data_IF_928984211268
#
_entry.id   IF_928984211268
#
_cell.length_a   1.000
_cell.length_b   1.000
_cell.length_c   1.000
_cell.angle_alpha   90.00
_cell.angle_beta   90.00
_cell.angle_gamma   90.00
#
_symmetry.space_group_name_H-M   'P 1'
#
loop_
_entity.id
_entity.type
_entity.pdbx_description
1 polymer ?
#
# COMPACT_ATOMS: atom_id res chain seq x y z
N UNK A 1 2.91 8.61 -17.33
CA UNK A 1 4.01 8.03 -16.31
C UNK A 1 3.53 8.07 -14.59
N UNK A 2 4.08 7.67 -13.97
CA UNK A 2 3.87 7.41 -12.57
C UNK A 2 5.12 8.39 -11.99
N UNK A 3 4.70 8.42 -10.75
CA UNK A 3 5.51 9.30 -9.39
C UNK A 3 5.90 8.84 -8.44
N UNK A 4 6.90 8.90 -7.90
CA UNK A 4 7.14 8.16 -6.43
C UNK A 4 7.98 9.42 -5.69
N UNK A 5 7.29 9.58 -4.24
CA UNK A 5 8.17 9.91 -3.52
C UNK A 5 8.32 9.57 -1.84
N UNK A 6 8.86 9.86 -0.94
CA UNK A 6 8.98 9.75 0.15
C UNK A 6 8.75 10.92 1.03
N UNK A 7 8.74 11.07 2.08
CA UNK A 7 8.61 11.87 3.35
C UNK A 7 8.84 12.04 4.17
N UNK A 8 8.91 12.61 5.78
CA UNK A 8 9.46 12.00 6.41
C UNK A 8 8.22 12.11 7.52
N UNK A 9 7.84 10.62 8.14
CA UNK A 9 6.64 10.00 8.50
C UNK A 9 6.08 11.02 9.91
N UNK A 10 5.07 11.46 9.36
CA UNK A 10 4.14 12.26 10.65
C UNK A 10 2.79 11.16 10.73
N UNK A 11 2.86 10.97 11.96
CA UNK A 11 1.44 9.97 12.37
C UNK A 11 -0.12 10.86 12.20
N UNK A 12 0.33 11.95 12.33
CA UNK A 12 -1.09 13.22 12.19
C UNK A 12 -1.17 13.15 10.32
N UNK A 13 -0.78 12.97 9.31
CA UNK A 13 -0.32 13.01 8.12
C UNK A 13 -0.81 11.83 7.50
N UNK A 14 0.25 10.70 7.89
CA UNK A 14 0.33 9.67 7.41
C UNK A 14 -0.40 8.42 7.94
N UNK A 15 -1.28 7.37 7.36
CA UNK A 15 -1.86 6.50 7.86
C UNK A 15 -1.38 4.94 6.98
N UNK A 16 -1.75 3.70 7.72
CA UNK A 16 -1.10 2.68 7.44
C UNK A 16 -2.35 1.84 6.64
N UNK A 17 -2.62 2.26 5.34
CA UNK A 17 -3.25 1.78 4.55
C UNK A 17 -3.32 0.12 4.58
N UNK A 18 -2.25 -0.28 4.40
CA UNK A 18 -1.92 -1.96 4.45
C UNK A 18 -2.04 -2.70 5.76
N UNK A 19 -2.76 -1.95 6.74
CA UNK A 19 -2.65 -2.92 7.90
C UNK A 19 -3.65 -3.32 8.48
N UNK A 20 -4.39 -4.57 8.56
CA UNK A 20 -5.85 -5.07 9.29
C UNK A 20 -6.49 -4.64 8.42
N UNK A 21 -8.08 -4.91 8.78
CA UNK A 21 -9.43 -4.63 8.04
C UNK A 21 -9.67 -2.93 8.13
N UNK A 22 -8.98 -2.29 8.74
CA UNK A 22 -9.58 -0.73 9.29
C UNK A 22 -10.29 -0.14 8.05
N UNK A 23 -11.24 0.65 7.50
CA UNK A 23 -11.28 1.22 6.45
C UNK A 23 -10.89 2.53 6.93
N UNK A 24 -9.79 2.97 6.13
CA UNK A 24 -9.69 4.49 5.99
C UNK A 24 -7.91 4.76 6.28
N UNK A 25 -7.63 3.71 6.75
CA UNK A 25 -6.11 2.95 7.33
C UNK A 25 -6.01 2.71 9.10
N UNK A 26 -5.12 2.21 9.37
CA UNK A 26 -4.89 2.20 10.92
C UNK A 26 -3.62 3.65 11.36
N UNK A 27 -3.58 4.07 12.91
CA UNK A 27 -2.20 4.58 13.08
C UNK A 27 -1.34 3.98 13.28
N UNK A 28 -0.03 4.17 12.66
CA UNK A 28 1.28 2.59 12.81
C UNK A 28 1.75 3.37 14.31
N UNK A 29 1.93 2.62 14.89
CA UNK A 29 3.10 2.87 16.44
C UNK A 29 4.38 3.28 15.43
N UNK A 30 4.59 4.34 16.38
CA UNK A 30 5.70 4.72 16.24
C UNK A 30 6.79 3.90 16.93
N UNK A 31 8.11 3.32 16.03
CA UNK A 31 9.30 2.96 16.82
C UNK A 31 9.36 3.51 18.19
N UNK A 32 10.01 2.48 18.67
CA UNK A 32 10.36 3.11 20.35
C UNK A 32 11.90 3.51 20.38
N UNK A 33 12.50 3.29 18.86
CA UNK A 33 13.66 4.06 18.89
C UNK A 33 13.11 5.29 17.94
N UNK A 34 13.39 6.94 18.95
CA UNK A 34 12.97 7.78 17.94
C UNK A 34 14.42 8.67 17.25
N UNK A 35 15.65 7.86 17.59
CA UNK A 35 16.21 8.29 16.03
C UNK A 35 17.06 7.16 15.00
N UNK A 36 15.75 6.20 14.64
CA UNK A 36 15.31 5.64 13.76
C UNK A 36 14.35 7.14 12.81
N UNK A 37 15.24 7.16 11.47
CA UNK A 37 13.95 8.10 10.44
C UNK A 37 13.34 6.88 9.72
N UNK A 38 12.06 7.81 9.95
CA UNK A 38 10.90 6.93 9.49
C UNK A 38 10.42 7.97 8.39
N UNK A 39 9.67 6.95 7.16
CA UNK A 39 9.41 8.12 6.09
C UNK A 39 8.25 6.82 5.61
N UNK A 40 7.20 7.60 5.26
CA UNK A 40 6.03 7.34 4.26
C UNK A 40 6.40 7.63 2.89
N UNK A 41 6.52 6.75 2.12
CA UNK A 41 6.68 6.34 0.61
C UNK A 41 5.23 6.04 0.03
N UNK A 42 5.21 6.89 -1.01
CA UNK A 42 4.08 7.10 -1.98
C UNK A 42 4.23 6.62 -3.79
N UNK A 43 3.30 6.30 -4.31
CA UNK A 43 3.29 5.66 -5.45
C UNK A 43 1.71 6.67 -5.98
N UNK A 44 2.29 7.01 -7.34
CA UNK A 44 0.99 7.75 -7.81
C UNK A 44 0.84 7.27 -9.40
N UNK A 45 -0.07 6.76 -10.17
CA UNK A 45 -0.59 6.02 -10.82
C UNK A 45 -1.81 6.01 -11.38
N UNK A 46 -2.17 6.03 -12.37
CA UNK A 46 -3.42 6.16 -13.18
C UNK A 46 -4.54 6.87 -12.34
N UNK A 47 -4.31 8.03 -11.97
CA UNK A 47 -4.87 8.88 -10.97
C UNK A 47 -5.35 8.37 -9.67
N UNK A 48 -4.76 7.38 -8.80
CA UNK A 48 -4.75 7.31 -8.00
C UNK A 48 -3.11 7.33 -7.35
N UNK A 49 -2.99 7.50 -5.84
CA UNK A 49 -1.85 7.39 -5.01
C UNK A 49 -2.18 6.42 -3.79
N UNK A 50 -1.08 5.67 -3.97
CA UNK A 50 -0.85 4.43 -2.74
C UNK A 50 0.22 5.17 -1.66
N UNK A 51 0.07 5.27 -0.79
CA UNK A 51 0.32 5.41 0.44
C UNK A 51 1.20 4.43 1.42
N UNK A 52 2.43 4.10 1.49
CA UNK A 52 2.86 3.13 2.40
C UNK A 52 3.70 3.34 3.55
N UNK A 53 3.79 2.75 4.45
CA UNK A 53 4.67 3.03 6.15
C UNK A 53 5.47 2.92 5.64
N UNK A 54 6.25 1.26 4.42
CA UNK A 54 7.21 0.42 5.07
C UNK A 54 7.74 0.34 3.42
N UNK A 55 8.97 0.24 2.77
CA UNK A 55 9.28 -0.45 1.49
C UNK A 55 8.95 -1.99 1.64
N UNK A 56 8.41 -2.59 2.52
CA UNK A 56 8.00 -4.00 2.16
C UNK A 56 6.78 -3.68 2.02
N UNK A 57 5.75 -3.14 2.24
CA UNK A 57 4.12 -2.96 2.17
C UNK A 57 4.54 -2.69 0.67
N UNK A 58 5.66 -1.79 -0.04
CA UNK A 58 5.13 -1.93 -1.50
C UNK A 58 6.08 -3.17 -2.28
N UNK A 59 6.31 -3.86 -1.65
CA UNK A 59 6.85 -5.29 -2.10
C UNK A 59 6.02 -6.24 -2.12
N UNK A 60 4.99 -6.32 -0.89
CA UNK A 60 3.65 -6.95 -0.63
C UNK A 60 2.79 -6.59 -1.41
N UNK A 61 2.67 -5.22 -1.71
CA UNK A 61 1.82 -4.45 -2.62
C UNK A 61 2.11 -4.94 -4.57
N UNK A 62 2.85 -5.04 -4.50
CA UNK A 62 3.60 -5.96 -5.74
C UNK A 62 3.54 -7.11 -5.98
N UNK A 63 3.73 -7.98 -5.20
CA UNK A 63 3.41 -9.35 -4.95
C UNK A 63 1.72 -9.34 -5.10
N UNK A 64 1.37 -8.87 -4.88
CA UNK A 64 -0.27 -9.21 -5.24
C UNK A 64 -0.70 -8.70 -6.22
N UNK A 65 -0.47 -7.00 -6.82
CA UNK A 65 -0.76 -6.62 -7.88
C UNK A 65 -0.05 -7.58 -9.08
N UNK A 66 0.98 -8.15 -9.26
CA UNK A 66 1.31 -9.24 -10.40
C UNK A 66 0.16 -10.46 -10.81
N UNK A 67 -0.27 -11.07 -9.12
CA UNK A 67 -1.07 -11.70 -9.96
C UNK A 67 -2.62 -10.99 -10.29
N UNK A 68 -2.52 -12.42 -11.44
CA UNK A 68 -4.10 -12.00 -12.55
C UNK A 68 -5.04 -12.08 -11.65
N UNK A 69 -4.86 -13.27 -10.99
CA UNK A 69 -6.66 -14.43 -10.01
C UNK A 69 -6.10 -13.68 -9.06
N UNK A 70 -6.48 -13.30 -7.96
CA UNK A 70 -6.49 -13.37 -6.46
C UNK A 70 -7.75 -14.57 -6.15
N UNK A 71 -7.27 -15.95 -5.34
CA UNK A 71 -8.20 -16.59 -4.97
C UNK A 71 -8.70 -16.03 -3.89
N UNK A 72 -10.57 -16.24 -3.96
CA UNK A 72 -11.14 -15.67 -2.98
C UNK A 72 -11.09 -16.02 -1.79
N UNK A 73 -10.53 -15.64 -0.61
CA UNK A 73 -10.50 -15.99 1.22
C UNK A 73 -11.61 -15.63 1.90
N UNK A 74 -12.21 -16.41 2.01
CA UNK A 74 -13.43 -16.18 3.17
C UNK A 74 -12.44 -16.10 4.54
N UNK A 75 -12.93 -15.03 5.27
CA UNK A 75 -12.21 -14.74 6.69
C UNK A 75 -13.20 -15.47 7.85
N UNK A 76 -13.01 -16.72 8.49
CA UNK A 76 -14.03 -17.10 9.22
C UNK A 76 -14.20 -16.06 10.52
N UNK A 77 -15.12 -15.95 11.38
CA UNK A 77 -14.98 -15.00 12.33
C UNK A 77 -15.65 -13.38 12.57
N UNK A 78 -16.07 -13.16 11.48
CA UNK A 78 -16.28 -11.40 10.89
C UNK A 78 -17.92 -10.93 11.14
N UNK A 79 -18.21 -11.05 12.49
CA UNK A 79 -19.73 -10.04 12.51
C UNK A 79 -19.96 -8.96 12.61
N UNK A 80 -18.86 -7.88 12.24
CA UNK A 80 -18.77 -6.98 11.53
C UNK A 80 -18.59 -6.19 10.38
N UNK A 81 -19.36 -6.88 9.26
CA UNK A 81 -19.30 -6.94 7.79
C UNK A 81 -18.79 -6.00 6.94
N UNK A 82 -19.53 -4.79 7.78
CA UNK A 82 -19.33 -3.53 7.07
C UNK A 82 -17.80 -2.31 7.16
N UNK A 83 -17.07 -3.12 8.01
CA UNK A 83 -15.65 -2.92 8.41
C UNK A 83 -14.48 -3.14 8.44
N UNK A 84 -14.43 -4.40 7.43
CA UNK A 84 -13.40 -5.72 7.52
C UNK A 84 -13.22 -5.26 6.18
N UNK A 85 -12.85 -4.53 5.29
CA UNK A 85 -12.46 -4.55 4.24
C UNK A 85 -10.95 -4.62 4.28
N UNK A 86 -10.15 -5.78 3.75
CA UNK A 86 -8.64 -5.92 3.55
C UNK A 86 -7.91 -4.46 2.55
N UNK A 87 -6.51 -4.38 2.78
CA UNK A 87 -6.67 -3.04 2.12
C UNK A 87 -6.68 -3.17 0.63
N UNK A 88 -6.44 -4.12 -0.35
CA UNK A 88 -6.74 -4.59 -2.05
C UNK A 88 -8.07 -4.68 -2.11
N UNK A 89 -9.01 -4.81 -1.27
CA UNK A 89 -10.73 -4.51 -1.43
C UNK A 89 -11.14 -3.15 -1.86
N UNK A 90 -9.65 -2.26 -0.65
CA UNK A 90 -10.53 -0.88 -1.14
C UNK A 90 -9.67 -0.14 -2.30
N UNK A 91 -8.77 -0.95 -2.81
CA UNK A 91 -8.14 -0.41 -4.34
C UNK A 91 -9.98 0.26 -5.39
N UNK A 92 -9.61 1.08 -6.08
CA UNK A 92 -10.51 1.50 -7.20
C UNK A 92 -10.69 0.32 -7.80
N UNK A 93 -11.78 0.43 -8.31
CA UNK A 93 -12.68 -0.69 -9.65
C UNK A 93 -11.81 -0.78 -10.85
N UNK A 94 -11.38 -1.70 -11.24
CA UNK A 94 -10.58 -2.02 -12.06
C UNK A 94 -9.02 -0.86 -12.55
N UNK A 95 -8.88 -1.00 -11.31
CA UNK A 95 -7.03 -0.44 -11.47
C UNK A 95 -6.06 -1.37 -11.88
N UNK A 96 -6.63 -2.92 -11.24
CA UNK A 96 -5.80 -4.05 -11.26
C UNK A 96 -6.61 -5.03 -12.93
N UNK A 97 -7.19 -4.02 -13.45
CA UNK A 97 -7.53 -4.70 -15.08
C UNK A 97 -6.56 -4.48 -16.24
N UNK A 98 -5.81 -5.64 -16.96
CA UNK A 98 -5.39 -5.46 -18.32
C UNK A 98 -4.01 -3.92 -18.23
N UNK A 99 -4.18 -3.42 -18.97
CA UNK A 99 -3.15 -2.62 -19.08
C UNK A 99 -3.03 -1.68 -17.53
N UNK A 100 -3.99 -1.25 -16.62
CA UNK A 100 -3.53 -0.71 -15.70
C UNK A 100 -2.90 -1.45 -14.78
N UNK A 101 -3.43 -2.92 -14.72
CA UNK A 101 -2.86 -3.66 -13.53
C UNK A 101 -1.29 -3.36 -14.37
N UNK A 102 -0.73 -3.28 -15.46
CA UNK A 102 1.00 -3.54 -15.98
C UNK A 102 1.47 -2.03 -15.70
N UNK A 103 0.79 -1.02 -15.63
CA UNK A 103 1.12 0.30 -15.36
C UNK A 103 1.15 0.42 -13.98
N UNK A 104 0.49 -0.21 -13.04
CA UNK A 104 0.37 -0.21 -11.69
C UNK A 104 1.66 -0.89 -11.08
N UNK A 105 1.96 -2.40 -11.87
CA UNK A 105 3.04 -3.17 -11.54
C UNK A 105 4.24 -2.34 -11.77
N UNK A 106 4.58 -1.73 -12.83
CA UNK A 106 5.58 -1.42 -13.30
C UNK A 106 5.84 -0.08 -12.53
N UNK A 107 4.75 0.21 -11.93
CA UNK A 107 5.11 1.72 -11.16
C UNK A 107 5.86 1.28 -9.84
N UNK A 108 4.84 0.30 -8.90
CA UNK A 108 5.76 -0.37 -7.93
C UNK A 108 6.83 -0.82 -8.10
N UNK A 109 7.41 -1.60 -9.41
CA UNK A 109 8.95 -2.11 -9.80
C UNK A 109 9.68 -1.04 -9.58
N UNK A 110 9.31 -0.02 -10.08
CA UNK A 110 10.24 1.66 -10.09
C UNK A 110 10.31 2.35 -8.96
N UNK A 111 9.40 2.20 -8.05
CA UNK A 111 9.07 2.76 -6.90
C UNK A 111 10.01 1.55 -5.77
N UNK A 112 10.06 0.58 -5.79
CA UNK A 112 11.24 -0.24 -4.91
C UNK A 112 12.76 -0.16 -5.36
N UNK A 113 13.26 -0.11 -6.69
CA UNK A 113 14.11 0.49 -6.97
C UNK A 113 14.70 1.92 -6.72
N UNK A 114 13.93 3.11 -6.62
CA UNK A 114 14.29 4.30 -6.26
C UNK A 114 13.97 4.71 -5.31
N UNK A 115 13.30 4.23 -4.09
CA UNK A 115 13.18 4.28 -3.20
C UNK A 115 14.23 3.08 -1.94
N UNK A 116 13.46 1.79 -2.54
CA UNK A 116 14.54 1.12 -1.71
C UNK A 116 15.46 0.27 -2.04
N UNK A 117 16.76 1.34 -2.02
CA UNK A 117 17.66 1.39 -2.75
C UNK A 117 18.61 2.64 -1.70
N UNK A 118 17.84 3.56 -1.04
CA UNK A 118 18.05 4.28 -0.14
C UNK A 118 18.13 3.78 1.68
N UNK A 119 18.24 2.20 1.79
CA UNK A 119 18.61 2.00 3.37
C UNK A 119 20.24 2.21 3.46
#
# INVERSE_FOLDING_TARGET
MSKHWKEPFDPARHLDFMWGAMVGGGPRPLKRDPLLEEWAYFVRVNGFTFEFVSVDQIREALEYCREKVHPARRQPGITLEHYWQRWFERLPKGLLRGKKRDEVVAALERALSELGATG
#
